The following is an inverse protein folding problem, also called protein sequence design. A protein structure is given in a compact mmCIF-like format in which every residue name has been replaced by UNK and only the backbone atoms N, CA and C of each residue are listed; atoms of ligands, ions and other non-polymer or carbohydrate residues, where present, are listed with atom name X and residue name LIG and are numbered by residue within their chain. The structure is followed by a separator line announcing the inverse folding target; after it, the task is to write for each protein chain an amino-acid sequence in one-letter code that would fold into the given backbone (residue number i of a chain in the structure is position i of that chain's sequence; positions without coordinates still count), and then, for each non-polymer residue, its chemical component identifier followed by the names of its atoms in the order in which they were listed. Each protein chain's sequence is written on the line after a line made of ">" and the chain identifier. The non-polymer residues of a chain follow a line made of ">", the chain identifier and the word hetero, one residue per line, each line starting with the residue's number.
data_IF_293048756026
#
_entry.id   IF_293048756026
#
_cell.length_a   1.000
_cell.length_b   1.000
_cell.length_c   1.000
_cell.angle_alpha   90.00
_cell.angle_beta   90.00
_cell.angle_gamma   90.00
#
_symmetry.space_group_name_H-M   'P 1'
#
loop_
_entity.id
_entity.type
_entity.pdbx_description
1 polymer ?
#
# COMPACT_ATOMS: atom_id res chain seq x y z
N UNK A 1 2.17 8.76 16.02
CA UNK A 1 2.95 8.94 14.63
C UNK A 1 3.19 8.18 14.49
N UNK A 2 2.76 6.85 13.04
CA UNK A 2 2.55 5.86 12.52
C UNK A 2 2.74 6.21 11.37
N UNK A 3 3.06 4.89 10.68
CA UNK A 3 3.04 4.50 8.93
C UNK A 3 1.24 3.99 8.39
N UNK A 4 1.17 4.58 7.71
CA UNK A 4 -0.31 3.83 6.98
C UNK A 4 -0.02 3.20 5.38
N UNK A 5 -1.00 2.77 4.95
CA UNK A 5 -0.48 2.14 3.72
C UNK A 5 -1.54 2.46 3.13
N UNK A 6 -1.92 3.33 1.88
CA UNK A 6 -2.72 3.58 1.12
C UNK A 6 -2.94 3.22 -0.03
N UNK A 7 -3.04 1.78 -0.68
CA UNK A 7 -3.04 1.11 -1.79
C UNK A 7 -4.37 1.16 -2.20
N UNK A 8 -5.27 1.33 -1.45
CA UNK A 8 -6.59 1.28 -2.24
C UNK A 8 -6.89 2.79 -3.09
N UNK A 9 -6.45 3.74 -2.44
CA UNK A 9 -6.05 4.47 -3.39
C UNK A 9 -5.57 4.68 -4.52
N UNK A 10 -4.17 4.50 -4.24
CA UNK A 10 -3.52 3.89 -5.72
C UNK A 10 -3.96 2.78 -6.57
N UNK A 11 -4.79 1.83 -5.88
CA UNK A 11 -5.24 1.01 -6.63
C UNK A 11 -6.27 1.82 -7.48
N UNK A 12 -7.19 2.69 -7.14
CA UNK A 12 -8.44 3.48 -7.46
C UNK A 12 -7.59 4.35 -8.75
N UNK A 13 -6.76 5.26 -8.40
CA UNK A 13 -6.32 6.09 -9.37
C UNK A 13 -5.57 5.60 -10.47
N UNK A 14 -5.06 4.38 -10.36
CA UNK A 14 -4.49 3.25 -11.20
C UNK A 14 -5.02 2.78 -12.03
N UNK A 15 -6.17 3.06 -11.88
CA UNK A 15 -7.49 1.57 -12.14
C UNK A 15 -6.82 -0.05 -12.79
N UNK A 16 -6.14 -0.29 -11.52
CA UNK A 16 -5.82 -1.57 -11.20
C UNK A 16 -6.38 -2.68 -10.57
N UNK A 17 -6.73 -3.63 -10.84
CA UNK A 17 -6.95 -4.59 -9.71
C UNK A 17 -6.18 -5.36 -8.52
N UNK A 18 -6.77 -5.21 -7.11
CA UNK A 18 -6.11 -6.25 -6.41
C UNK A 18 -5.40 -7.76 -6.72
N UNK A 19 -6.18 -8.25 -7.67
CA UNK A 19 -5.90 -9.57 -7.97
C UNK A 19 -4.26 -9.45 -9.09
N UNK A 20 -4.76 -8.47 -9.86
CA UNK A 20 -3.30 -8.03 -10.48
C UNK A 20 -1.83 -7.56 -9.84
N UNK A 21 -2.29 -6.98 -8.91
CA UNK A 21 -0.98 -6.28 -8.12
C UNK A 21 -0.66 -7.69 -6.76
N UNK A 22 -1.17 -8.90 -6.91
CA UNK A 22 -1.47 -9.61 -5.86
C UNK A 22 -0.19 -10.72 -6.55
N UNK A 23 -0.46 -10.68 -7.79
CA UNK A 23 0.32 -11.66 -8.76
C UNK A 23 1.59 -11.04 -9.00
N UNK A 24 1.72 -9.79 -9.53
CA UNK A 24 3.18 -9.01 -9.85
C UNK A 24 3.90 -8.91 -8.68
N UNK A 25 3.20 -8.51 -7.61
CA UNK A 25 4.45 -8.76 -6.13
C UNK A 25 4.05 -10.24 -5.69
N UNK A 26 3.78 -11.29 -6.42
CA UNK A 26 3.70 -12.48 -6.03
C UNK A 26 2.97 -12.63 -4.18
N UNK A 27 2.38 -11.69 -3.85
CA UNK A 27 1.78 -11.47 -2.55
C UNK A 27 0.65 -12.34 -2.81
N UNK A 28 0.33 -13.37 -1.29
CA UNK A 28 -1.06 -13.91 -1.32
C UNK A 28 -2.28 -12.69 -0.90
N UNK A 29 -3.76 -13.13 -1.76
CA UNK A 29 -4.38 -12.28 -1.17
C UNK A 29 -4.54 -11.67 0.41
N UNK A 30 -4.83 -12.70 1.20
CA UNK A 30 -4.86 -12.08 2.37
C UNK A 30 -3.61 -11.46 2.92
N UNK A 31 -2.14 -11.71 2.54
CA UNK A 31 -1.66 -10.88 2.53
C UNK A 31 -1.58 -9.12 1.95
N UNK A 32 -2.13 -9.27 0.98
CA UNK A 32 -2.45 -8.20 0.39
C UNK A 32 -3.77 -7.38 0.86
N UNK A 33 -4.70 -7.82 1.42
CA UNK A 33 -5.82 -7.55 1.97
C UNK A 33 -5.03 -6.77 3.70
N UNK A 34 -3.79 -7.30 4.31
CA UNK A 34 -3.68 -6.75 5.27
C UNK A 34 -3.22 -5.67 5.11
N UNK A 35 -2.29 -5.37 3.90
CA UNK A 35 -1.52 -4.05 3.66
C UNK A 35 -2.83 -2.93 3.41
N UNK A 36 -3.84 -3.46 2.33
CA UNK A 36 -4.40 -2.72 2.74
C UNK A 36 -5.65 -1.99 3.26
N UNK A 37 -5.25 -2.91 4.99
CA UNK A 37 -6.06 -2.36 6.21
C UNK A 37 -5.08 -2.33 6.96
N UNK A 38 -3.79 -1.77 6.79
CA UNK A 38 -3.07 -0.96 7.18
C UNK A 38 -2.93 -2.29 9.14
N UNK A 39 -3.09 -4.16 8.28
CA UNK A 39 -2.91 -4.64 9.10
C UNK A 39 -1.01 -5.41 9.46
N UNK A 40 -0.45 -4.80 8.47
CA UNK A 40 1.21 -5.30 8.39
C UNK A 40 1.82 -4.91 9.60
N UNK A 41 2.45 -5.38 10.21
CA UNK A 41 3.69 -4.75 11.32
C UNK A 41 5.19 -4.80 10.34
N UNK A 42 5.47 -5.50 9.39
CA UNK A 42 6.74 -5.62 8.50
C UNK A 42 6.15 -5.34 7.07
N UNK A 43 6.97 -4.29 6.31
CA UNK A 43 6.95 -4.44 4.94
C UNK A 43 8.04 -4.80 4.31
N UNK A 44 8.05 -5.78 3.45
CA UNK A 44 9.35 -6.09 2.58
C UNK A 44 9.85 -4.83 1.59
N UNK A 45 10.53 -4.38 1.23
CA UNK A 45 11.42 -3.75 0.53
C UNK A 45 11.34 -4.08 -1.47
N UNK A 46 11.48 -5.67 -0.86
CA UNK A 46 11.37 -5.87 -2.32
C UNK A 46 10.00 -5.65 -3.02
N UNK A 47 8.71 -6.40 -2.14
CA UNK A 47 7.63 -6.03 -2.20
C UNK A 47 7.43 -5.25 -2.60
N UNK A 48 7.42 -3.60 -1.96
CA UNK A 48 7.26 -2.59 -1.73
C UNK A 48 7.76 -1.76 -3.44
N UNK A 49 9.05 -2.28 -3.48
CA UNK A 49 9.91 -1.94 -4.88
C UNK A 49 8.75 -2.53 -5.74
N UNK A 50 8.47 -3.74 -6.43
CA UNK A 50 7.61 -4.72 -6.92
C UNK A 50 6.22 -3.81 -7.40
N UNK A 51 5.67 -3.28 -6.22
CA UNK A 51 4.29 -2.53 -6.20
C UNK A 51 4.71 -1.40 -6.95
N UNK A 52 5.64 -0.67 -6.70
CA UNK A 52 6.00 0.80 -7.04
C UNK A 52 6.34 0.37 -8.57
N UNK A 53 6.94 -0.51 -8.82
CA UNK A 53 6.72 -0.63 -10.55
C UNK A 53 5.48 -1.18 -10.96
N UNK A 54 5.04 -1.70 -10.57
CA UNK A 54 3.56 -2.72 -11.12
C UNK A 54 2.50 -1.20 -10.95
N UNK A 55 2.34 -0.39 -9.55
CA UNK A 55 1.20 0.39 -9.89
C UNK A 55 1.90 2.12 -10.92
N UNK A 56 3.22 2.16 -10.95
CA UNK A 56 4.00 3.00 -11.45
C UNK A 56 3.69 4.35 -10.29
N UNK A 57 4.30 3.90 -9.52
CA UNK A 57 4.16 4.91 -7.99
C UNK A 57 5.61 4.63 -7.37
N UNK A 58 5.58 5.65 -6.60
CA UNK A 58 6.89 5.81 -5.32
C UNK A 58 6.36 5.42 -4.19
N UNK A 59 7.83 4.92 -3.45
CA UNK A 59 7.17 4.59 -1.85
C UNK A 59 6.03 5.31 -0.92
N UNK A 60 6.65 6.80 -1.52
CA UNK A 60 5.99 7.80 -0.59
C UNK A 60 4.50 8.03 -0.98
N UNK A 61 3.61 7.37 -1.79
CA UNK A 61 2.36 7.35 -2.92
C UNK A 61 1.87 6.31 -1.89
N UNK A 62 2.40 4.49 -1.45
CA UNK A 62 2.24 4.08 -0.81
C UNK A 62 2.25 4.37 0.85
N UNK A 63 3.31 4.81 1.30
CA UNK A 63 3.21 5.01 2.59
C UNK A 63 3.25 6.31 3.20
N UNK A 64 2.12 6.73 3.53
CA UNK A 64 2.02 8.07 4.69
C UNK A 64 2.32 7.97 6.15
N UNK A 65 3.29 8.85 6.51
CA UNK A 65 2.97 9.48 7.68
C UNK A 65 1.90 10.04 8.10
N UNK A 66 1.20 9.44 9.07
CA UNK A 66 -0.09 9.69 9.60
C UNK A 66 0.10 10.31 10.95
N UNK A 67 0.56 11.50 11.08
CA UNK A 67 1.04 12.65 12.42
C UNK A 67 -0.26 12.20 12.96
N UNK A 68 -0.40 12.56 13.98
CA UNK A 68 -1.70 12.16 15.34
C UNK A 68 -1.84 13.97 15.29
N UNK A 69 -2.62 14.53 14.11
CA UNK A 69 -3.05 15.80 14.12
C UNK A 69 -4.23 15.92 15.02
N UNK A 70 -4.23 17.00 16.03
CA UNK A 70 -5.70 16.88 16.57
C UNK A 70 -6.44 16.66 15.73
N UNK A 71 -7.78 16.62 16.29
CA UNK A 71 -9.05 17.22 15.44
C UNK A 71 -8.96 18.55 15.13
N UNK A 72 -8.52 18.88 14.38
CA UNK A 72 -9.27 20.79 13.87
C UNK A 72 -10.18 20.52 12.36
N UNK A 73 -11.43 20.01 13.18
CA UNK A 73 -12.47 20.90 13.12
C UNK A 73 -13.49 20.62 11.22
#
# INVERSE_FOLDING_TARGET
>A
MHIEIDLERLLKEKHKSKNFVCEECGLQRTQFNNYCKNKVSRVDLTILAKMCACLDCTPNDILKIVKETAKDE
#
